data_IF_135909561437
#
_entry.id   IF_135909561437
#
_cell.length_a   1.000
_cell.length_b   1.000
_cell.length_c   1.000
_cell.angle_alpha   90.00
_cell.angle_beta   90.00
_cell.angle_gamma   90.00
#
_symmetry.space_group_name_H-M   'P 1'
#
loop_
_entity.id
_entity.type
_entity.pdbx_description
1 polymer ?
#
# COMPACT_ATOMS: atom_id res chain seq x y z
N UNK A 1 -7.19 7.67 16.66
CA UNK A 1 -5.83 8.38 16.79
C UNK A 1 -4.70 7.25 16.38
N UNK A 2 -4.80 6.57 15.83
CA UNK A 2 -4.05 5.57 15.42
C UNK A 2 -3.26 5.58 13.85
N UNK A 3 -5.34 6.17 12.84
CA UNK A 3 -5.18 5.25 11.83
C UNK A 3 -4.61 6.95 10.75
N UNK A 4 -4.50 8.29 11.50
CA UNK A 4 -4.09 9.21 10.87
C UNK A 4 -2.63 9.27 10.30
N UNK A 5 -1.66 8.53 11.52
CA UNK A 5 -0.28 8.38 11.32
C UNK A 5 0.50 7.88 9.77
N UNK A 6 -0.64 6.66 9.54
CA UNK A 6 -0.34 5.71 8.61
C UNK A 6 -0.58 6.74 7.28
N UNK A 7 -1.43 7.39 7.00
CA UNK A 7 -2.29 7.82 6.12
C UNK A 7 -0.77 9.07 5.33
N UNK A 8 -0.43 9.99 6.94
CA UNK A 8 0.69 10.73 6.92
C UNK A 8 1.95 10.48 6.27
N UNK A 9 2.24 9.17 6.60
CA UNK A 9 3.71 8.58 6.55
C UNK A 9 3.69 7.99 4.31
N UNK A 10 2.37 7.28 4.33
CA UNK A 10 2.50 7.29 3.12
C UNK A 10 2.30 8.11 2.23
N UNK A 11 1.98 9.43 2.26
CA UNK A 11 1.66 10.90 2.42
C UNK A 11 3.27 11.04 1.36
N UNK A 12 3.89 11.61 3.17
CA UNK A 12 5.51 11.52 3.20
C UNK A 12 6.31 10.84 1.96
N UNK A 13 6.37 9.73 2.16
CA UNK A 13 7.01 9.04 0.98
C UNK A 13 6.88 9.06 -0.10
N UNK A 14 5.65 9.37 -0.63
CA UNK A 14 4.98 9.20 -2.34
C UNK A 14 5.28 10.77 -2.19
N UNK A 15 5.61 11.72 -1.80
CA UNK A 15 6.01 12.93 -2.01
C UNK A 15 7.49 13.23 -2.08
N UNK A 16 8.21 11.99 -1.09
CA UNK A 16 9.64 11.89 -1.48
C UNK A 16 9.97 11.39 -2.57
N UNK A 17 9.39 9.90 -3.42
CA UNK A 17 9.45 9.20 -4.57
C UNK A 17 9.02 9.60 -5.40
N UNK A 18 7.72 10.53 -5.18
CA UNK A 18 7.02 11.29 -6.53
C UNK A 18 7.09 12.92 -6.27
N UNK A 19 7.90 13.95 -6.38
CA UNK A 19 8.14 15.06 -5.77
C UNK A 19 7.06 15.78 -6.98
N UNK A 20 7.46 15.37 -8.01
CA UNK A 20 6.47 15.85 -9.22
C UNK A 20 5.57 14.73 -10.03
N UNK A 21 4.16 14.85 -9.60
CA UNK A 21 3.04 14.62 -10.54
C UNK A 21 2.91 15.39 -11.51
N UNK A 22 2.65 14.97 -12.52
CA UNK A 22 2.56 15.98 -13.70
C UNK A 22 0.92 16.61 -13.55
N UNK A 23 0.65 17.73 -13.86
CA UNK A 23 -0.75 18.63 -13.99
C UNK A 23 -1.66 17.60 -14.27
N UNK A 24 -2.68 17.29 -14.05
CA UNK A 24 -3.66 16.19 -14.09
C UNK A 24 -3.59 14.93 -13.83
N UNK A 25 -2.20 14.59 -13.59
CA UNK A 25 -1.87 13.48 -13.15
C UNK A 25 -2.46 12.57 -11.46
N UNK A 26 -2.68 11.20 -11.54
CA UNK A 26 -2.50 10.55 -10.84
C UNK A 26 -1.79 9.45 -10.11
N UNK A 27 -2.07 9.24 -8.91
CA UNK A 27 -1.32 8.09 -8.25
C UNK A 27 -1.94 7.11 -8.08
N UNK A 28 -1.66 5.71 -9.18
CA UNK A 28 -2.02 4.84 -9.53
C UNK A 28 -0.98 3.60 -7.69
N UNK A 29 -1.64 3.65 -6.30
CA UNK A 29 -0.94 2.63 -5.55
C UNK A 29 -1.45 1.80 -5.11
N UNK A 30 -1.00 0.18 -5.37
CA UNK A 30 -1.51 -0.96 -5.18
C UNK A 30 -1.12 -0.95 -3.86
N UNK A 31 -2.20 -1.70 -2.74
CA UNK A 31 -1.72 -2.14 -1.61
C UNK A 31 -2.09 -3.80 -1.41
N UNK A 32 -1.24 -4.52 -0.88
CA UNK A 32 -2.13 -5.85 0.06
C UNK A 32 -1.95 -5.41 1.49
N UNK A 33 -3.61 -5.82 1.79
CA UNK A 33 -3.50 -5.65 3.43
C UNK A 33 -4.16 -7.46 3.47
N UNK A 34 -3.66 -7.72 4.93
CA UNK A 34 -4.12 -8.62 5.37
C UNK A 34 -5.80 -9.14 5.59
N UNK A 35 -6.22 -9.90 5.55
CA UNK A 35 -8.14 -9.78 6.02
C UNK A 35 -8.15 -9.58 6.99
N UNK A 36 -7.48 -9.98 7.95
CA UNK A 36 -7.50 -10.17 9.72
C UNK A 36 -7.47 -8.60 10.14
N UNK A 37 -6.51 -7.79 9.53
CA UNK A 37 -6.32 -6.23 9.47
C UNK A 37 -7.63 -4.99 9.83
N UNK A 38 -8.99 -5.81 9.36
CA UNK A 38 -9.81 -4.58 8.93
C UNK A 38 -9.79 -3.47 8.35
N UNK A 39 -8.52 -3.23 7.66
CA UNK A 39 -8.24 -2.14 7.24
C UNK A 39 -8.72 -2.44 5.35
N UNK A 40 -10.36 -1.49 4.93
CA UNK A 40 -11.11 -2.00 4.62
C UNK A 40 -9.78 -0.46 2.75
N UNK A 41 -10.20 -1.07 1.93
CA UNK A 41 -10.06 -0.40 0.62
C UNK A 41 -10.59 1.23 0.96
N UNK A 42 -12.18 1.39 1.51
CA UNK A 42 -12.63 2.29 1.43
C UNK A 42 -12.30 2.95 2.42
N UNK A 43 -11.40 2.59 3.79
CA UNK A 43 -10.84 3.31 4.76
C UNK A 43 -9.77 4.36 4.27
N UNK A 44 -8.68 3.42 3.83
CA UNK A 44 -7.53 3.65 3.33
C UNK A 44 -7.40 4.93 2.27
N UNK A 45 -8.59 4.66 0.81
CA UNK A 45 -8.62 5.72 0.02
C UNK A 45 -9.23 6.86 0.58
N UNK A 46 -9.89 7.35 1.92
CA UNK A 46 -10.58 7.86 2.79
C UNK A 46 -9.51 8.73 3.35
N UNK A 47 -8.46 8.34 4.18
CA UNK A 47 -7.40 8.62 4.40
C UNK A 47 -6.61 9.33 3.30
N UNK A 48 -6.55 8.85 2.12
CA UNK A 48 -5.42 9.45 0.87
C UNK A 48 -6.18 10.32 0.38
N UNK A 49 -7.96 10.72 0.64
CA UNK A 49 -8.49 12.06 -0.39
C UNK A 49 -8.81 12.81 0.24
N UNK A 50 -8.52 12.49 1.94
CA UNK A 50 -8.29 13.47 2.94
C UNK A 50 -7.13 14.06 3.15
N UNK A 51 -5.77 13.57 2.50
CA UNK A 51 -4.46 14.03 2.43
C UNK A 51 -4.28 14.85 1.57
N UNK A 52 -4.89 14.35 0.26
CA UNK A 52 -4.83 14.92 -0.78
C UNK A 52 -5.55 16.61 -0.80
N UNK A 53 -6.58 16.53 -0.01
CA UNK A 53 -7.52 17.62 0.01
C UNK A 53 -6.47 18.61 1.26
N UNK A 54 -5.64 18.17 1.73
CA UNK A 54 -5.07 18.94 3.00
C UNK A 54 -3.82 19.24 2.19
N UNK A 55 -2.90 18.78 1.27
CA UNK A 55 -1.90 18.92 1.14
C UNK A 55 -2.06 19.01 -0.67
N UNK A 56 -2.95 19.63 -0.81
CA UNK A 56 -3.11 19.92 -2.33
C UNK A 56 -2.08 18.81 -3.54
N UNK A 57 -2.29 17.74 -2.94
CA UNK A 57 -1.34 16.38 -3.93
C UNK A 57 -1.95 15.84 -4.75
N UNK A 58 -1.36 15.29 -5.65
CA UNK A 58 -1.61 14.87 -6.93
C UNK A 58 -3.27 14.23 -6.52
N UNK A 59 -4.37 13.90 -6.77
CA UNK A 59 -5.25 12.29 -6.32
C UNK A 59 -5.06 11.60 -6.76
N UNK A 60 -4.75 10.31 -5.39
CA UNK A 60 -4.18 9.30 -5.08
C UNK A 60 -5.50 8.06 -5.11
N UNK A 61 -5.45 6.79 -6.24
CA UNK A 61 -5.84 5.86 -6.39
C UNK A 61 -5.19 4.84 -5.99
N UNK A 62 -5.99 4.25 -4.78
CA UNK A 62 -5.48 3.08 -4.00
C UNK A 62 -6.05 2.14 -4.68
N UNK A 63 -5.70 0.96 -4.43
CA UNK A 63 -5.78 -0.62 -5.06
C UNK A 63 -5.67 -1.61 -4.06
N UNK A 64 -6.27 -2.12 -3.44
CA UNK A 64 -6.43 -2.90 -2.14
C UNK A 64 -6.35 -3.82 -2.45
N UNK A 65 -5.62 -5.23 -2.41
CA UNK A 65 -6.01 -6.46 -2.37
C UNK A 65 -5.70 -7.00 -1.07
N UNK A 66 -6.79 -7.76 -1.17
CA UNK A 66 -7.19 -8.25 0.47
C UNK A 66 -6.79 -9.65 0.13
N UNK A 67 -6.09 -9.98 0.93
CA UNK A 67 -5.25 -11.55 0.94
C UNK A 67 -5.36 -11.84 2.02
N UNK A 68 -5.26 -13.01 2.60
CA UNK A 68 -5.39 -13.69 3.71
C UNK A 68 -3.86 -13.56 5.05
N UNK A 69 -3.52 -14.28 5.83
CA UNK A 69 -2.73 -14.13 6.27
C UNK A 69 -1.37 -13.59 5.92
N UNK A 70 -1.13 -12.21 5.73
CA UNK A 70 0.68 -12.06 5.96
C UNK A 70 1.08 -12.61 6.59
N UNK A 71 2.60 -12.64 6.03
CA UNK A 71 3.67 -12.61 7.17
C UNK A 71 5.25 -12.15 6.53
N UNK A 72 5.56 -11.21 6.97
CA UNK A 72 6.89 -10.69 7.23
C UNK A 72 8.42 -11.35 7.39
N UNK A 73 9.08 -11.89 6.65
CA UNK A 73 10.39 -12.22 6.76
C UNK A 73 11.41 -11.69 7.45
N UNK A 74 11.55 -12.31 8.79
CA UNK A 74 12.44 -11.54 9.43
C UNK A 74 13.91 -11.70 8.42
N UNK A 75 14.62 -12.23 8.41
CA UNK A 75 15.90 -12.43 7.35
C UNK A 75 15.61 -11.74 5.96
N UNK A 76 14.98 -11.72 5.11
CA UNK A 76 14.76 -10.97 3.70
C UNK A 76 13.73 -9.32 3.90
N UNK A 77 12.99 -9.13 5.00
CA UNK A 77 12.29 -8.52 5.36
C UNK A 77 11.18 -8.55 3.93
N UNK A 78 11.08 -9.25 3.06
CA UNK A 78 9.40 -9.40 2.22
C UNK A 78 8.35 -9.79 2.77
N UNK A 79 7.46 -9.29 2.67
CA UNK A 79 6.08 -9.33 3.03
C UNK A 79 5.39 -10.26 2.16
N UNK A 80 5.05 -11.62 2.47
CA UNK A 80 4.67 -12.35 1.65
C UNK A 80 3.24 -12.91 2.37
N UNK A 81 1.86 -13.31 1.53
CA UNK A 81 1.54 -14.33 1.86
C UNK A 81 1.83 -15.69 2.63
N UNK A 82 1.78 -15.69 3.97
CA UNK A 82 2.28 -17.20 4.79
C UNK A 82 1.40 -18.55 4.07
N UNK A 83 1.78 -19.32 3.72
CA UNK A 83 1.49 -20.57 3.57
C UNK A 83 1.62 -21.72 5.14
N UNK A 84 1.07 -22.58 4.85
CA UNK A 84 1.05 -23.65 6.15
C UNK A 84 2.68 -23.64 6.25
N UNK A 85 3.52 -23.96 5.28
CA UNK A 85 5.27 -24.28 5.58
C UNK A 85 5.63 -23.52 6.14
N UNK A 86 5.09 -21.82 6.38
CA UNK A 86 6.05 -20.63 7.48
C UNK A 86 7.21 -20.37 6.86
N UNK A 87 7.34 -20.83 5.53
CA UNK A 87 8.58 -20.18 4.83
C UNK A 87 8.63 -19.35 3.91
N UNK A 88 9.72 -18.36 3.82
CA UNK A 88 9.61 -17.58 2.83
C UNK A 88 9.56 -18.08 1.54
N UNK A 89 8.61 -17.19 0.43
CA UNK A 89 8.94 -17.81 -1.17
C UNK A 89 9.98 -17.05 -1.71
N UNK A 90 10.10 -15.88 -0.91
CA UNK A 90 11.55 -14.89 -1.82
C UNK A 90 12.89 -15.02 -0.79
N UNK A 91 13.47 -16.12 -0.13
CA UNK A 91 14.94 -16.20 0.46
C UNK A 91 14.85 -17.75 0.72
N UNK A 92 13.48 -18.53 1.08
CA UNK A 92 13.94 -20.28 1.55
C UNK A 92 14.04 -19.86 3.37
N UNK A 93 13.74 -18.88 4.24
CA UNK A 93 14.00 -18.92 5.63
C UNK A 93 12.48 -18.93 6.19
N UNK A 94 12.73 -20.26 7.09
CA UNK A 94 11.70 -20.45 8.16
C UNK A 94 11.68 -19.40 9.12
N UNK A 95 12.37 -18.42 9.11
CA UNK A 95 12.25 -17.59 10.61
C UNK A 95 11.20 -16.08 9.57
N UNK A 96 9.61 -16.69 9.40
CA UNK A 96 8.38 -15.64 8.96
C UNK A 96 7.56 -15.28 10.34
N UNK A 97 7.50 -14.14 10.40
CA UNK A 97 6.85 -13.40 11.49
C UNK A 97 5.22 -12.89 10.95
N UNK A 98 4.24 -13.53 11.32
CA UNK A 98 3.03 -13.23 11.24
C UNK A 98 2.87 -11.81 11.36
N UNK A 99 2.42 -11.27 10.05
CA UNK A 99 2.16 -9.74 10.08
C UNK A 99 1.04 -9.57 10.38
N UNK A 100 0.79 -9.27 12.05
CA UNK A 100 -0.68 -8.86 12.61
C UNK A 100 -1.61 -7.62 11.77
N UNK A 101 -3.02 -7.85 12.46
CA UNK A 101 -4.29 -7.36 11.70
C UNK A 101 -3.65 -5.36 11.16
N UNK A 102 -2.54 -5.04 11.55
CA UNK A 102 -2.07 -3.66 11.19
C UNK A 102 -1.43 -3.57 9.85
N UNK A 103 -1.02 -4.17 9.02
CA UNK A 103 0.02 -4.68 8.23
C UNK A 103 -0.45 -4.47 6.73
N UNK A 104 0.18 -3.30 5.85
CA UNK A 104 -0.05 -2.60 5.11
C UNK A 104 0.95 -2.92 4.12
N UNK A 105 1.02 -3.58 3.05
CA UNK A 105 2.41 -3.89 2.24
C UNK A 105 2.30 -2.87 0.69
N UNK A 106 3.19 -1.84 0.52
CA UNK A 106 2.78 -1.33 -1.06
C UNK A 106 3.66 -2.50 -1.79
N UNK A 107 3.07 -2.82 -2.91
CA UNK A 107 3.48 -3.11 -4.22
C UNK A 107 3.91 -2.89 -5.27
N UNK A 108 3.08 -1.94 -5.67
CA UNK A 108 3.37 -1.08 -6.72
C UNK A 108 2.98 0.65 -6.65
N UNK A 109 3.88 1.35 -7.34
CA UNK A 109 3.02 2.30 -7.19
C UNK A 109 3.57 3.00 -8.89
N UNK A 110 2.54 3.67 -9.46
CA UNK A 110 2.38 4.04 -10.67
C UNK A 110 1.95 5.28 -10.44
N UNK A 111 2.63 6.24 -11.85
CA UNK A 111 2.27 7.59 -11.81
C UNK A 111 1.38 7.20 -13.42
N UNK A 112 0.03 8.36 -13.61
CA UNK A 112 -0.88 7.98 -14.38
C UNK A 112 -0.60 9.49 -14.56
N UNK A 113 -0.51 10.05 -15.90
CA UNK A 113 -0.77 11.02 -16.72
C UNK A 113 -1.92 11.18 -16.60
N UNK A 114 -3.10 12.04 -16.44
CA UNK A 114 -4.39 12.98 -17.53
C UNK A 114 -3.82 12.78 -19.06
N UNK A 115 -4.06 11.68 -19.83
CA UNK A 115 -3.74 11.55 -20.74
C UNK A 115 -4.01 10.62 -21.40
N UNK A 116 -3.91 9.33 -20.78
CA UNK A 116 -4.47 7.93 -21.61
C UNK A 116 -5.52 7.54 -21.48
N UNK A 117 -6.53 7.77 -22.85
CA UNK A 117 -7.57 7.38 -22.36
C UNK A 117 -7.73 5.86 -22.07
N UNK A 118 -8.66 5.69 -20.83
CA UNK A 118 -9.39 4.32 -20.69
C UNK A 118 -10.06 3.66 -21.60
N UNK A 119 -8.91 2.53 -22.23
CA UNK A 119 -9.36 1.72 -23.32
C UNK A 119 -10.44 0.71 -23.16
N UNK A 120 -11.08 0.94 -24.25
CA UNK A 120 -12.11 -0.09 -24.29
C UNK A 120 -12.37 -1.23 -23.71
#
# INVERSE_FOLDING_TARGET
MHEHGVGDLILHDLEHYFPTVPAGGCLRVRARVSEISGLTSEALQAALDHAHEQHEAPPIRLEVLTEGLLGRCRDCGTVTPVSDDLVCGACGSGEVTLCGGETVLIEEVSVCSAGEPTGG
#
